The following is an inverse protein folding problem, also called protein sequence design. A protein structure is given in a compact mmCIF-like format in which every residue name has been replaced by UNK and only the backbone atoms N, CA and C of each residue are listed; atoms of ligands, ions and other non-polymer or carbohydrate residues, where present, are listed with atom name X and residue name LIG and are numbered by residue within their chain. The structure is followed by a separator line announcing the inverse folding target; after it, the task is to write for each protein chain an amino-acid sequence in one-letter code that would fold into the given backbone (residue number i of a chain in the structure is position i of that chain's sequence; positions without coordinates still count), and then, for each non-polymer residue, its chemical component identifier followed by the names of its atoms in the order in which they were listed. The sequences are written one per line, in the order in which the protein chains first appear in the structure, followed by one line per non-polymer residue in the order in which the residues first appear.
data_IF_118775458457
#
_entry.id   IF_118775458457
#
_cell.length_a   1.000
_cell.length_b   1.000
_cell.length_c   1.000
_cell.angle_alpha   90.00
_cell.angle_beta   90.00
_cell.angle_gamma   90.00
#
_symmetry.space_group_name_H-M   'P 1'
#
loop_
_entity.id
_entity.type
_entity.pdbx_description
1 polymer ?
#
# COMPACT_ATOMS: atom_id res chain seq x y z
N UNK A 1 33.07 51.11 -9.71
CA UNK A 1 33.30 50.03 -9.37
C UNK A 1 31.90 49.39 -9.02
N UNK A 2 30.95 48.90 -9.72
CA UNK A 2 29.52 48.68 -9.23
C UNK A 2 29.75 47.13 -8.53
N UNK A 3 29.71 47.19 -6.95
CA UNK A 3 29.55 46.01 -6.18
C UNK A 3 27.76 45.36 -6.90
N UNK A 4 28.37 44.19 -7.14
CA UNK A 4 27.12 43.32 -7.65
C UNK A 4 26.41 42.76 -6.22
N UNK A 5 25.58 43.54 -5.95
CA UNK A 5 24.72 42.64 -5.10
C UNK A 5 24.33 41.11 -5.51
N UNK A 6 24.90 40.44 -4.95
CA UNK A 6 24.33 39.12 -4.56
C UNK A 6 23.26 38.47 -4.11
N UNK A 7 22.03 38.71 -4.68
CA UNK A 7 20.79 38.53 -4.49
C UNK A 7 20.87 36.87 -3.91
N UNK A 8 20.65 36.53 -2.68
CA UNK A 8 20.62 35.49 -2.05
C UNK A 8 19.21 34.51 -2.27
N UNK A 9 18.73 34.25 -3.46
CA UNK A 9 17.74 33.64 -3.82
C UNK A 9 17.15 32.93 -2.61
N UNK A 10 16.34 33.41 -1.90
CA UNK A 10 15.34 33.18 -0.70
C UNK A 10 15.24 31.36 -1.10
N UNK A 11 15.74 30.64 -0.10
CA UNK A 11 15.55 29.43 -0.05
C UNK A 11 13.76 28.67 -0.67
N UNK A 12 13.77 28.60 -1.54
CA UNK A 12 12.40 28.02 -1.99
C UNK A 12 11.75 26.82 -1.21
N UNK A 13 11.03 27.05 -0.26
CA UNK A 13 10.30 26.46 0.71
C UNK A 13 9.23 25.24 0.03
N UNK A 14 10.33 23.97 0.32
CA UNK A 14 10.08 23.03 -0.63
C UNK A 14 9.33 21.97 0.91
N UNK A 15 8.66 22.15 1.78
CA UNK A 15 8.23 22.15 3.22
C UNK A 15 6.49 21.90 2.20
N UNK A 16 6.01 20.48 1.80
CA UNK A 16 4.67 20.08 1.73
C UNK A 16 4.04 20.07 3.61
N UNK A 17 3.12 21.22 3.65
CA UNK A 17 2.68 21.40 4.50
C UNK A 17 0.96 21.00 4.24
N UNK A 18 0.39 20.40 5.01
CA UNK A 18 -0.63 19.88 5.56
C UNK A 18 -1.98 20.95 5.06
N UNK A 19 -1.79 22.39 5.22
CA UNK A 19 -2.26 23.07 4.37
C UNK A 19 -2.21 22.95 2.95
N UNK A 20 -1.24 22.69 2.27
CA UNK A 20 -1.51 22.42 0.89
C UNK A 20 -1.69 20.79 0.56
N UNK A 21 -1.36 20.45 1.52
CA UNK A 21 -1.84 18.52 1.22
C UNK A 21 -3.40 18.76 1.20
N UNK A 22 -4.51 19.45 1.96
CA UNK A 22 -5.80 19.89 1.96
C UNK A 22 -6.04 20.56 0.04
N UNK A 23 -5.81 21.16 0.42
CA UNK A 23 -5.41 22.34 -1.09
C UNK A 23 -5.53 20.92 -2.38
N UNK A 24 -4.80 20.35 -2.53
CA UNK A 24 -3.85 19.04 -3.74
C UNK A 24 -4.98 17.69 -3.48
N UNK A 25 -5.85 17.72 -2.47
CA UNK A 25 -6.92 16.32 -1.86
C UNK A 25 -8.23 16.74 -2.35
N UNK A 26 -8.23 18.39 -2.29
CA UNK A 26 -9.77 18.82 -2.76
C UNK A 26 -10.41 18.51 -3.64
N UNK A 27 -9.99 18.23 -4.93
CA UNK A 27 -10.96 18.16 -5.78
C UNK A 27 -11.37 16.83 -6.50
N UNK A 28 -10.50 15.59 -5.81
CA UNK A 28 -10.92 14.73 -5.44
C UNK A 28 -11.56 14.46 -4.73
N UNK A 29 -11.97 14.89 -3.50
CA UNK A 29 -12.82 14.63 -2.48
C UNK A 29 -13.85 15.37 -2.11
N UNK A 30 -13.91 16.59 -3.16
CA UNK A 30 -15.12 17.52 -3.32
C UNK A 30 -16.43 16.53 -3.96
N UNK A 31 -15.98 15.44 -4.62
CA UNK A 31 -16.34 14.70 -6.10
C UNK A 31 -16.84 13.48 -4.93
N UNK A 32 -16.70 13.04 -4.08
CA UNK A 32 -17.24 12.34 -3.27
C UNK A 32 -18.05 12.44 -2.85
N UNK A 33 -19.30 11.23 -2.80
CA UNK A 33 -20.56 11.77 -2.29
C UNK A 33 -19.94 10.55 -0.58
N UNK A 34 -19.56 11.70 0.33
CA UNK A 34 -19.60 10.77 1.57
C UNK A 34 -20.50 11.25 2.85
N UNK A 35 -21.83 11.52 1.63
CA UNK A 35 -22.90 11.39 2.96
C UNK A 35 -23.27 10.29 3.76
N UNK A 36 -23.76 10.17 5.07
CA UNK A 36 -23.97 9.43 5.74
C UNK A 36 -24.96 8.05 4.62
N UNK A 37 -25.01 7.16 5.02
CA UNK A 37 -25.78 6.04 4.33
C UNK A 37 -27.01 6.09 5.21
N UNK A 38 -28.10 6.34 4.33
CA UNK A 38 -29.09 6.41 5.22
C UNK A 38 -29.71 5.92 6.60
N UNK A 39 -28.95 4.57 6.30
CA UNK A 39 -29.69 3.19 7.44
C UNK A 39 -28.60 3.44 8.80
N UNK A 40 -27.64 4.32 8.76
CA UNK A 40 -26.49 4.54 9.59
C UNK A 40 -26.14 6.19 9.90
N UNK A 41 -26.13 5.78 11.20
CA UNK A 41 -26.01 7.51 12.32
C UNK A 41 -24.42 7.84 11.74
N UNK A 42 -23.64 6.94 11.75
CA UNK A 42 -22.30 7.40 11.32
C UNK A 42 -21.38 8.10 10.47
N UNK A 43 -21.14 8.68 10.05
CA UNK A 43 -20.16 9.07 8.99
C UNK A 43 -18.73 8.58 8.40
N UNK A 44 -18.41 8.67 7.37
CA UNK A 44 -17.26 8.08 6.51
C UNK A 44 -15.98 8.96 7.33
N UNK A 45 -15.20 8.16 8.42
CA UNK A 45 -14.01 8.49 8.90
C UNK A 45 -12.82 8.85 7.98
N UNK A 46 -12.37 9.28 7.37
CA UNK A 46 -10.45 9.56 7.01
C UNK A 46 -9.51 9.91 7.98
N UNK A 47 -8.92 8.99 7.75
CA UNK A 47 -7.20 8.92 8.27
C UNK A 47 -6.45 9.45 7.05
N UNK A 48 -5.29 9.95 7.36
CA UNK A 48 -3.70 9.95 6.46
C UNK A 48 -2.43 9.33 7.30
N UNK A 49 -1.79 8.50 6.40
CA UNK A 49 -0.48 8.26 6.94
C UNK A 49 0.54 9.42 6.77
N UNK A 50 1.56 8.92 7.37
CA UNK A 50 2.44 9.69 7.49
C UNK A 50 3.55 10.17 5.56
N UNK A 51 3.93 11.31 5.63
CA UNK A 51 4.24 11.77 4.47
C UNK A 51 5.49 10.60 3.76
N UNK A 52 5.64 10.24 2.77
CA UNK A 52 6.60 9.36 2.63
C UNK A 52 7.12 10.09 1.43
N UNK A 53 8.94 10.57 1.38
CA UNK A 53 9.14 11.72 0.83
C UNK A 53 10.06 10.84 -0.27
N UNK A 54 10.65 10.40 -1.73
CA UNK A 54 11.39 10.18 -2.52
C UNK A 54 11.82 11.22 -3.40
N UNK A 55 12.95 10.69 -4.43
CA UNK A 55 13.30 11.14 -5.62
C UNK A 55 13.71 10.36 -6.74
N UNK A 56 13.12 10.98 -7.96
CA UNK A 56 13.23 9.78 -8.99
C UNK A 56 13.56 11.07 -10.05
N UNK A 57 15.05 10.36 -10.76
CA UNK A 57 15.47 11.27 -11.79
C UNK A 57 15.72 12.26 -11.82
N UNK A 58 16.36 13.02 -10.66
CA UNK A 58 16.19 14.29 -9.53
C UNK A 58 15.02 15.24 -9.76
N UNK A 59 13.66 13.92 -9.38
CA UNK A 59 12.21 14.64 -9.23
C UNK A 59 11.50 14.52 -8.03
N UNK A 60 11.63 15.41 -7.27
CA UNK A 60 11.51 15.05 -5.47
C UNK A 60 9.76 14.90 -5.31
N UNK A 61 9.55 13.86 -5.13
CA UNK A 61 7.98 13.09 -4.91
C UNK A 61 7.96 13.30 -3.68
N UNK A 62 6.38 13.31 -3.20
CA UNK A 62 5.63 12.66 -1.97
C UNK A 62 5.10 11.83 -2.19
N UNK A 63 4.35 10.58 -0.96
CA UNK A 63 3.63 9.83 -1.33
C UNK A 63 2.81 10.11 0.27
N UNK A 64 1.53 9.58 0.34
CA UNK A 64 0.78 9.79 1.39
C UNK A 64 -0.62 9.04 1.14
N UNK A 65 -1.28 7.87 2.00
CA UNK A 65 -2.38 7.37 1.89
C UNK A 65 -3.19 7.58 2.35
N UNK A 66 -4.68 8.05 1.98
CA UNK A 66 -5.88 8.47 2.57
C UNK A 66 -6.83 7.10 3.48
N UNK A 67 -6.55 6.62 4.28
CA UNK A 67 -7.66 6.25 4.41
C UNK A 67 -8.74 5.89 4.81
N UNK A 68 -9.94 5.28 3.91
CA UNK A 68 -11.11 5.80 4.13
C UNK A 68 -12.09 4.73 5.53
N UNK A 69 -12.30 4.66 6.39
CA UNK A 69 -13.30 3.87 7.11
C UNK A 69 -15.02 4.21 7.74
N UNK A 70 -15.28 3.02 6.30
CA UNK A 70 -17.23 3.39 6.66
C UNK A 70 -17.26 2.59 8.09
N UNK A 71 -18.62 3.33 8.95
CA UNK A 71 -19.02 2.80 9.95
C UNK A 71 -19.74 1.78 9.18
N UNK A 72 -19.34 0.49 9.95
CA UNK A 72 -20.53 0.18 9.96
C UNK A 72 -20.97 -1.48 11.10
N UNK A 73 -22.03 -1.60 11.59
CA UNK A 73 -22.66 -2.41 12.99
C UNK A 73 -21.91 -3.92 12.17
N UNK A 74 -20.85 -4.41 13.12
CA UNK A 74 -20.82 -5.10 13.40
C UNK A 74 -19.26 -5.73 12.82
N UNK A 75 -19.20 -4.98 11.34
CA UNK A 75 -17.89 -5.91 9.99
C UNK A 75 -17.65 -4.18 9.75
N UNK A 76 -16.65 -3.62 9.54
CA UNK A 76 -16.04 -2.55 9.61
C UNK A 76 -15.45 -3.09 8.37
N UNK A 77 -15.95 -2.11 6.84
CA UNK A 77 -15.11 -2.05 5.80
C UNK A 77 -13.83 -0.96 5.30
N UNK A 78 -12.85 -1.12 4.97
CA UNK A 78 -12.22 0.15 4.44
C UNK A 78 -11.64 0.07 3.14
N UNK A 79 -11.37 1.05 2.71
CA UNK A 79 -10.05 1.18 1.61
C UNK A 79 -9.34 2.12 2.15
N UNK A 80 -8.02 2.21 1.39
CA UNK A 80 -6.72 3.43 0.99
C UNK A 80 -7.00 4.17 0.00
N UNK A 81 -6.79 5.25 -0.40
CA UNK A 81 -6.25 5.67 -1.58
C UNK A 81 -5.19 6.39 -1.91
N UNK A 82 -3.87 6.16 -2.43
CA UNK A 82 -2.67 6.71 -2.67
C UNK A 82 -2.69 7.83 -3.53
N UNK A 83 -1.94 8.93 -2.57
CA UNK A 83 -1.42 10.15 -3.60
C UNK A 83 0.10 10.15 -3.92
N UNK A 84 0.25 10.52 -4.66
CA UNK A 84 1.78 11.31 -5.10
C UNK A 84 1.64 12.97 -5.47
N UNK A 85 2.47 13.44 -5.31
CA UNK A 85 2.40 14.53 -5.05
C UNK A 85 4.19 14.79 -5.90
N UNK A 86 4.39 15.89 -6.68
CA UNK A 86 5.56 16.28 -7.53
C UNK A 86 5.65 18.02 -7.22
N UNK A 87 6.78 17.66 -6.45
CA UNK A 87 7.81 19.39 -6.72
C UNK A 87 7.87 19.35 -8.20
N UNK A 88 7.50 21.00 -8.98
CA UNK A 88 7.50 20.85 -10.36
C UNK A 88 8.78 21.94 -10.16
N UNK A 89 9.81 22.60 -9.08
CA UNK A 89 10.32 23.19 -9.27
C UNK A 89 9.92 25.24 -8.32
N UNK A 90 8.75 24.67 -8.31
CA UNK A 90 8.32 26.59 -7.59
C UNK A 90 7.31 25.71 -6.42
N UNK A 91 6.28 24.71 -6.96
CA UNK A 91 5.22 24.44 -5.97
C UNK A 91 4.92 22.66 -6.22
N UNK A 92 4.36 22.21 -4.98
CA UNK A 92 3.74 20.89 -5.13
C UNK A 92 2.65 20.74 -5.59
N UNK A 93 2.08 19.87 -6.80
CA UNK A 93 1.14 19.86 -7.23
C UNK A 93 1.17 18.07 -7.41
N UNK A 94 -0.43 17.33 -7.28
CA UNK A 94 -0.61 15.99 -7.75
C UNK A 94 -0.39 15.42 -8.91
N UNK A 95 0.43 14.28 -8.51
CA UNK A 95 1.06 13.71 -10.02
C UNK A 95 0.46 12.58 -10.20
N UNK A 96 -0.24 12.10 -9.99
CA UNK A 96 -1.39 10.93 -9.80
C UNK A 96 -1.81 10.60 -8.74
N UNK A 97 -3.05 10.03 -8.64
CA UNK A 97 -3.71 9.37 -7.24
C UNK A 97 -4.44 8.10 -7.99
N UNK A 98 -4.33 7.26 -6.78
CA UNK A 98 -5.37 5.98 -6.91
C UNK A 98 -6.32 5.81 -5.99
N UNK A 99 -7.35 5.90 -6.49
CA UNK A 99 -8.74 5.67 -5.44
C UNK A 99 -8.82 4.00 -5.06
N UNK A 100 -9.12 3.39 -4.26
CA UNK A 100 -9.39 2.33 -3.54
C UNK A 100 -7.65 1.18 -3.95
N UNK A 101 -6.85 2.01 -3.88
CA UNK A 101 -5.33 1.58 -3.82
C UNK A 101 -5.11 -0.02 -3.14
N UNK A 102 -5.52 0.11 -2.07
CA UNK A 102 -5.48 -1.08 -1.35
C UNK A 102 -7.05 -1.04 -0.80
N UNK A 103 -6.98 -2.09 -0.72
CA UNK A 103 -8.62 -2.84 -0.06
C UNK A 103 -8.45 -3.30 1.00
N UNK A 104 -9.10 -2.53 2.10
CA UNK A 104 -9.78 -2.91 3.61
C UNK A 104 -10.21 -4.38 3.55
N UNK A 105 -10.29 -5.27 4.61
CA UNK A 105 -10.97 -6.14 4.92
C UNK A 105 -12.33 -6.11 6.03
N UNK A 106 -13.09 -6.99 5.94
CA UNK A 106 -14.04 -7.07 7.02
C UNK A 106 -13.52 -7.49 8.19
N UNK A 107 -14.10 -6.43 9.49
CA UNK A 107 -13.72 -6.06 10.50
C UNK A 107 -12.72 -5.10 10.80
N UNK A 108 -12.52 -4.11 10.01
CA UNK A 108 -11.88 -3.01 10.34
C UNK A 108 -9.66 -2.87 10.66
N UNK A 109 -9.62 -3.68 9.22
CA UNK A 109 -8.41 -3.26 8.68
C UNK A 109 -8.56 -2.29 7.50
N UNK A 110 -8.46 -0.85 7.59
CA UNK A 110 -8.59 -0.39 6.28
C UNK A 110 -6.79 -0.62 5.74
N UNK A 111 -7.00 -0.54 4.64
CA UNK A 111 -5.70 -0.24 3.82
C UNK A 111 -4.88 1.01 4.54
N UNK A 112 -3.54 0.38 4.92
CA UNK A 112 -2.38 0.63 5.49
C UNK A 112 -1.62 1.32 4.81
N UNK A 113 -0.93 2.49 4.36
CA UNK A 113 0.68 2.05 4.09
C UNK A 113 1.54 1.99 5.12
N UNK A 114 2.35 0.32 4.73
CA UNK A 114 3.30 -0.26 5.66
C UNK A 114 4.70 -0.18 4.84
N UNK A 115 4.65 0.03 3.54
CA UNK A 115 6.06 -0.36 3.33
C UNK A 115 6.28 0.94 1.81
N UNK A 116 7.51 1.49 1.64
CA UNK A 116 7.37 2.23 0.39
C UNK A 116 9.06 1.56 0.33
N UNK A 117 9.20 1.07 -0.93
CA UNK A 117 10.48 0.66 -1.36
C UNK A 117 10.75 1.06 -2.91
N UNK A 118 11.87 1.79 -2.97
CA UNK A 118 12.32 2.05 -4.44
C UNK A 118 13.15 0.55 -4.96
N UNK A 119 12.43 -0.12 -6.16
CA UNK A 119 12.33 -1.21 -6.40
C UNK A 119 13.34 -1.10 -8.27
N UNK A 120 14.24 -0.37 -8.37
CA UNK A 120 14.93 0.12 -9.52
C UNK A 120 15.22 1.37 -9.68
N UNK A 121 16.05 1.88 -10.57
CA UNK A 121 15.98 3.49 -11.01
C UNK A 121 14.74 4.58 -11.11
N UNK A 122 13.63 3.77 -11.13
CA UNK A 122 12.34 4.62 -11.39
C UNK A 122 11.21 3.93 -11.14
N UNK A 123 10.96 3.34 -10.53
CA UNK A 123 10.03 2.52 -9.85
C UNK A 123 10.51 2.58 -8.20
N UNK A 124 8.89 2.73 -7.82
CA UNK A 124 9.01 2.75 -6.32
C UNK A 124 7.37 1.94 -6.24
N UNK A 125 7.65 1.02 -5.03
CA UNK A 125 6.38 0.19 -4.63
C UNK A 125 5.83 0.52 -3.07
N UNK A 126 4.77 0.95 -3.24
CA UNK A 126 3.83 1.02 -1.88
C UNK A 126 3.12 0.07 -1.78
N UNK A 127 3.29 -0.58 -0.34
CA UNK A 127 2.54 -1.68 0.55
C UNK A 127 1.65 -1.35 0.83
N UNK A 128 0.31 -2.21 0.85
CA UNK A 128 -1.15 -1.19 1.58
C UNK A 128 -1.64 -1.89 2.11
N UNK A 129 -1.26 -2.75 3.39
CA UNK A 129 -1.84 -3.94 4.28
C UNK A 129 -3.25 -3.59 4.38
N UNK A 130 -3.97 -4.78 4.14
CA UNK A 130 -5.30 -5.06 4.59
C UNK A 130 -5.52 -6.75 5.23
N UNK A 131 -6.58 -6.72 5.43
CA UNK A 131 -7.10 -8.43 5.90
C UNK A 131 -8.00 -8.39 6.48
N UNK A 132 -9.06 -9.83 6.57
CA UNK A 132 -10.44 -10.44 7.34
C UNK A 132 -9.91 -11.20 8.26
N UNK A 133 -10.84 -11.18 9.43
CA UNK A 133 -10.37 -11.87 10.59
C UNK A 133 -12.09 -12.06 10.52
N UNK A 134 -12.63 -13.19 10.21
CA UNK A 134 -14.21 -14.11 10.52
C UNK A 134 -13.78 -15.57 11.06
N UNK A 135 -13.77 -16.04 9.79
CA UNK A 135 -13.59 -18.20 10.25
C UNK A 135 -12.03 -18.70 10.59
N UNK A 136 -11.30 -17.49 10.01
CA UNK A 136 -10.13 -17.38 9.83
C UNK A 136 -9.22 -16.05 9.74
N UNK A 137 -7.76 -16.26 9.86
CA UNK A 137 -7.34 -14.72 10.02
C UNK A 137 -6.49 -15.20 8.23
N UNK A 138 -7.10 -13.98 7.40
CA UNK A 138 -5.91 -13.30 6.06
C UNK A 138 -5.50 -12.12 6.04
N UNK A 139 -4.43 -11.66 6.30
CA UNK A 139 -3.22 -10.72 5.89
C UNK A 139 -2.86 -10.47 4.76
N UNK A 140 -3.03 -9.44 3.62
CA UNK A 140 -2.33 -8.98 2.69
C UNK A 140 -1.85 -7.85 2.31
N UNK A 141 -0.85 -7.36 1.48
CA UNK A 141 -0.41 -6.12 0.99
C UNK A 141 -0.75 -6.02 -0.96
N UNK A 142 -1.36 -4.86 -0.96
CA UNK A 142 -1.91 -4.61 -2.10
C UNK A 142 -0.41 -3.99 -2.56
N UNK A 143 0.14 -4.09 -3.39
CA UNK A 143 1.09 -3.91 -3.84
C UNK A 143 1.17 -2.65 -5.08
N UNK A 144 1.65 -1.54 -4.72
CA UNK A 144 0.72 -0.49 -6.09
C UNK A 144 2.60 0.53 -6.42
N UNK A 145 2.43 0.07 -7.51
CA UNK A 145 3.64 0.63 -8.57
C UNK A 145 3.33 2.27 -8.64
N UNK A 146 4.32 2.33 -8.54
CA UNK A 146 4.16 4.03 -9.04
C UNK A 146 5.69 3.94 -10.09
N UNK A 147 5.52 3.85 -11.26
CA UNK A 147 6.71 4.25 -12.42
C UNK A 147 6.33 5.55 -13.61
N UNK A 148 6.80 5.98 -14.12
CA UNK A 148 7.08 6.84 -15.38
C UNK A 148 5.39 8.06 -14.89
N UNK A 149 5.94 8.51 -13.49
CA UNK A 149 4.68 9.14 -13.16
C UNK A 149 2.96 8.74 -12.55
N UNK A 150 3.33 7.54 -12.64
CA UNK A 150 1.69 6.76 -12.88
C UNK A 150 1.81 5.69 -11.96
N UNK A 151 0.66 5.77 -10.76
CA UNK A 151 0.46 4.35 -10.24
C UNK A 151 -0.36 3.35 -10.87
N UNK A 152 -0.21 2.31 -10.48
CA UNK A 152 -0.80 1.12 -10.96
C UNK A 152 -0.96 0.20 -10.03
N UNK A 153 -1.85 -1.26 -10.24
CA UNK A 153 -1.67 -2.01 -8.98
C UNK A 153 -1.16 -3.35 -9.49
N UNK A 154 0.32 -3.62 -9.12
CA UNK A 154 1.35 -4.93 -9.43
C UNK A 154 1.00 -5.87 -8.66
N UNK A 155 -0.29 -6.33 -7.58
CA UNK A 155 -0.43 -7.29 -7.24
C UNK A 155 -0.82 -7.34 -6.15
N UNK A 156 -0.83 -8.39 -5.44
CA UNK A 156 -1.24 -8.46 -3.79
C UNK A 156 -0.55 -9.64 -3.54
N UNK A 157 -0.05 -9.46 -1.81
CA UNK A 157 0.67 -10.49 -1.57
C UNK A 157 0.31 -10.93 -0.28
N UNK A 158 -0.14 -11.90 -0.15
CA UNK A 158 -0.88 -12.85 0.94
C UNK A 158 0.21 -12.70 2.26
N UNK A 159 0.16 -12.22 3.21
CA UNK A 159 1.56 -12.28 3.94
C UNK A 159 1.18 -13.06 5.44
N UNK A 160 0.02 -13.45 5.71
CA UNK A 160 -0.47 -14.42 6.50
C UNK A 160 -1.80 -14.87 6.44
N UNK A 161 -1.76 -16.54 6.23
CA UNK A 161 -3.14 -16.80 6.56
C UNK A 161 -3.03 -17.86 8.09
N UNK A 162 -4.53 -18.29 8.52
CA UNK A 162 -4.63 -18.96 9.56
C UNK A 162 -6.26 -19.26 9.53
N UNK A 163 -6.42 -20.74 9.54
CA UNK A 163 -7.70 -21.35 9.49
C UNK A 163 -7.77 -22.58 10.39
N UNK A 164 -9.03 -22.64 11.39
CA UNK A 164 -9.42 -23.53 12.03
C UNK A 164 -9.05 -23.80 13.44
N UNK A 165 -9.65 -24.43 14.41
CA UNK A 165 -10.11 -24.07 15.75
C UNK A 165 -8.85 -24.16 16.77
N UNK A 166 -8.29 -23.16 17.59
CA UNK A 166 -7.49 -23.07 18.12
C UNK A 166 -7.64 -24.03 19.90
N UNK A 167 -8.99 -24.41 19.65
CA UNK A 167 -9.39 -25.25 20.46
C UNK A 167 -8.21 -26.79 20.47
N UNK A 168 -7.59 -26.94 21.57
CA UNK A 168 -6.47 -28.36 21.62
C UNK A 168 -6.74 -29.69 21.36
N UNK A 169 -8.51 -29.81 21.53
CA UNK A 169 -9.24 -31.06 20.81
C UNK A 169 -9.55 -31.19 19.78
N UNK A 170 -9.71 -30.67 18.86
CA UNK A 170 -10.55 -30.38 17.61
C UNK A 170 -9.52 -31.22 16.57
N UNK A 171 -10.24 -32.51 16.30
CA UNK A 171 -9.35 -32.88 14.96
C UNK A 171 -9.73 -32.48 13.18
N UNK A 172 -9.69 -31.09 13.50
CA UNK A 172 -9.78 -30.51 12.39
C UNK A 172 -8.71 -30.07 11.38
N UNK A 173 -8.69 -30.14 10.31
CA UNK A 173 -7.59 -29.52 9.17
C UNK A 173 -7.15 -27.91 9.73
N UNK A 174 -5.71 -27.47 9.90
CA UNK A 174 -5.24 -26.77 11.01
C UNK A 174 -4.34 -26.24 9.72
N UNK A 175 -4.56 -24.85 9.52
CA UNK A 175 -3.81 -24.12 8.28
C UNK A 175 -3.12 -22.94 8.52
N UNK A 176 -1.76 -22.91 8.97
CA UNK A 176 -1.07 -21.37 9.15
C UNK A 176 0.54 -21.39 8.53
N UNK A 177 0.02 -20.11 7.69
CA UNK A 177 1.20 -20.17 6.97
C UNK A 177 1.33 -18.37 7.13
N UNK A 178 2.56 -17.52 7.03
CA UNK A 178 3.10 -16.41 6.64
C UNK A 178 3.82 -16.51 5.38
N UNK A 179 4.15 -15.09 4.47
CA UNK A 179 4.35 -15.39 3.52
C UNK A 179 5.21 -13.97 3.72
N UNK A 180 6.55 -14.12 3.88
CA UNK A 180 7.55 -12.71 3.74
C UNK A 180 7.73 -12.50 2.10
N UNK A 181 8.15 -11.23 2.00
CA UNK A 181 8.48 -10.91 0.86
C UNK A 181 9.82 -9.83 0.71
N UNK A 182 10.69 -10.14 -0.52
CA UNK A 182 11.69 -9.18 -0.84
C UNK A 182 11.98 -8.90 -2.34
N UNK A 183 11.68 -7.32 -2.62
CA UNK A 183 12.65 -7.09 -3.81
C UNK A 183 14.08 -7.47 -4.06
N UNK A 184 13.67 -7.89 -4.85
CA UNK A 184 15.74 -8.35 -5.04
C UNK A 184 15.98 -8.05 -7.09
N UNK A 185 17.07 -7.17 -6.53
CA UNK A 185 17.75 -6.27 -7.92
C UNK A 185 18.31 -7.54 -8.60
N UNK A 186 17.59 -7.47 -9.89
CA UNK A 186 17.82 -8.57 -10.84
C UNK A 186 18.65 -8.25 -12.15
N UNK A 187 19.02 -7.20 -11.91
CA UNK A 187 19.63 -6.15 -13.32
C UNK A 187 18.42 -5.83 -14.04
N UNK A 188 17.37 -6.03 -14.28
CA UNK A 188 15.96 -5.53 -14.91
C UNK A 188 16.02 -3.85 -14.47
N UNK A 189 15.09 -3.43 -15.44
CA UNK A 189 14.37 -1.83 -14.93
C UNK A 189 13.15 -2.13 -13.51
N UNK A 190 12.86 -3.34 -13.64
CA UNK A 190 12.10 -3.13 -11.87
C UNK A 190 12.96 -4.46 -11.50
N UNK A 191 12.52 -4.85 -9.95
CA UNK A 191 13.53 -5.68 -9.47
C UNK A 191 12.33 -6.95 -9.46
N UNK A 192 12.91 -7.99 -9.33
CA UNK A 192 12.12 -9.36 -8.76
C UNK A 192 11.28 -9.78 -7.66
N UNK A 193 9.86 -10.07 -7.51
CA UNK A 193 9.96 -10.14 -5.94
C UNK A 193 10.15 -11.91 -5.53
N UNK A 194 10.71 -11.75 -4.49
CA UNK A 194 11.01 -13.48 -3.46
C UNK A 194 10.08 -13.12 -2.72
N UNK A 195 9.48 -14.42 -2.65
CA UNK A 195 8.13 -14.75 -1.51
C UNK A 195 9.01 -15.90 -1.04
N UNK A 196 8.78 -16.06 0.36
CA UNK A 196 8.77 -16.86 1.08
C UNK A 196 7.52 -17.72 2.05
N UNK A 197 6.87 -18.42 2.12
CA UNK A 197 5.76 -19.25 2.72
C UNK A 197 6.93 -20.45 3.60
N UNK A 198 6.43 -20.17 5.31
CA UNK A 198 6.70 -20.30 6.19
C UNK A 198 5.33 -21.00 7.00
N UNK A 199 5.37 -21.91 7.74
CA UNK A 199 4.68 -22.73 8.93
C UNK A 199 4.71 -21.68 9.61
N UNK A 200 3.31 -21.25 10.38
CA UNK A 200 3.04 -20.58 11.52
C UNK A 200 2.52 -21.74 12.64
N UNK A 201 2.26 -22.86 12.26
CA UNK A 201 2.06 -24.12 13.16
C UNK A 201 3.28 -24.42 14.28
N UNK A 202 2.77 -24.41 15.62
CA UNK A 202 4.02 -24.84 16.48
C UNK A 202 4.70 -25.90 16.54
N UNK A 203 4.26 -27.35 15.56
CA UNK A 203 4.75 -28.00 15.32
C UNK A 203 6.15 -27.91 14.44
N UNK A 204 5.74 -27.35 13.40
CA UNK A 204 6.62 -27.09 12.34
C UNK A 204 6.79 -25.39 12.22
N UNK A 205 7.10 -24.87 13.31
CA UNK A 205 7.11 -23.30 13.40
C UNK A 205 8.73 -22.87 12.56
N UNK A 206 8.55 -21.79 11.88
CA UNK A 206 9.25 -21.41 10.77
C UNK A 206 9.95 -21.82 9.59
N UNK A 207 9.55 -23.06 9.44
CA UNK A 207 10.10 -24.04 8.43
C UNK A 207 9.12 -23.46 7.13
N UNK A 208 10.29 -23.33 5.89
CA UNK A 208 9.72 -23.07 4.64
C UNK A 208 9.43 -24.24 4.35
N UNK A 209 7.72 -23.75 3.82
CA UNK A 209 7.25 -24.59 3.20
C UNK A 209 7.33 -24.47 1.68
N UNK A 210 7.94 -23.07 1.52
CA UNK A 210 7.93 -22.94 -0.37
C UNK A 210 8.67 -22.27 -0.25
N UNK A 211 9.53 -21.68 -1.47
CA UNK A 211 10.43 -20.55 -1.63
C UNK A 211 10.54 -20.54 -3.25
N UNK A 212 9.98 -19.17 -4.21
CA UNK A 212 10.26 -18.86 -5.05
C UNK A 212 10.51 -17.33 -5.40
N UNK A 213 11.32 -17.32 -7.02
CA UNK A 213 10.79 -15.68 -7.35
C UNK A 213 9.84 -15.57 -8.50
N UNK A 214 9.24 -14.34 -8.24
CA UNK A 214 8.12 -14.02 -8.92
C UNK A 214 8.96 -12.42 -9.62
N UNK A 215 9.13 -13.09 -11.37
CA UNK A 215 9.59 -12.22 -12.30
C UNK A 215 8.51 -10.85 -12.23
N UNK A 216 8.94 -9.88 -12.68
CA UNK A 216 8.09 -8.61 -12.60
C UNK A 216 7.64 -9.00 -14.49
N UNK A 217 6.51 -8.54 -14.94
CA UNK A 217 6.41 -8.66 -15.73
C UNK A 217 5.87 -7.25 -16.65
N UNK A 218 7.07 -6.91 -17.54
CA UNK A 218 6.87 -5.81 -17.77
C UNK A 218 5.29 -5.43 -19.20
N UNK A 219 5.17 -6.65 -19.37
CA UNK A 219 3.79 -7.08 -20.39
C UNK A 219 2.64 -6.57 -19.96
N UNK A 220 2.41 -6.84 -18.37
CA UNK A 220 1.11 -6.61 -17.66
C UNK A 220 1.31 -5.63 -17.06
N UNK A 221 2.68 -5.15 -16.36
CA UNK A 221 2.93 -4.30 -15.16
C UNK A 221 3.04 -4.91 -14.26
N UNK A 222 2.74 -6.14 -13.35
CA UNK A 222 2.32 -6.63 -12.47
C UNK A 222 3.57 -7.71 -12.37
N UNK A 223 2.96 -8.32 -10.96
CA UNK A 223 3.93 -9.80 -10.53
C UNK A 223 3.00 -10.75 -10.36
N UNK A 224 2.99 -11.53 -11.12
CA UNK A 224 2.04 -12.84 -11.18
C UNK A 224 2.45 -13.89 -10.26
N UNK A 225 1.87 -13.36 -8.63
CA UNK A 225 1.51 -14.72 -7.96
C UNK A 225 1.27 -15.95 -8.29
N UNK A 226 1.61 -17.01 -8.03
CA UNK A 226 1.28 -18.20 -8.59
C UNK A 226 0.39 -18.31 -7.44
N UNK A 227 -0.83 -19.10 -7.48
CA UNK A 227 -1.82 -19.91 -6.61
C UNK A 227 -1.36 -20.45 -5.64
N UNK A 228 -0.29 -20.74 -5.68
CA UNK A 228 -0.26 -21.75 -4.40
C UNK A 228 0.85 -20.94 -3.60
N UNK A 229 0.42 -19.32 -3.36
CA UNK A 229 1.07 -18.41 -2.53
C UNK A 229 -0.63 -17.64 -2.26
N UNK A 230 -1.19 -17.92 -2.78
CA UNK A 230 -2.94 -17.24 -2.55
C UNK A 230 -3.87 -17.82 -2.37
N UNK A 231 -4.67 -17.95 -0.84
CA UNK A 231 -5.60 -18.79 -0.63
C UNK A 231 -7.02 -17.63 -0.10
N UNK A 232 -8.29 -18.66 -0.92
CA UNK A 232 -9.55 -17.50 -0.52
C UNK A 232 -9.67 -18.09 0.57
N UNK A 233 -9.99 -17.68 1.01
CA UNK A 233 -11.38 -17.71 2.63
C UNK A 233 -12.19 -18.27 1.84
N UNK A 234 -13.16 -19.75 2.19
CA UNK A 234 -13.86 -20.16 1.63
C UNK A 234 -15.20 -19.13 1.73
#
# INVERSE_FOLDING_TARGET
MEEKKIVVKTAIDTALTEKMINVLLKPVYDTMNLKPIPEMDEEITLSRSDIKRFTLRHTKFAAMAVENRYPFAGASIGHCDLFIFRFNGEKWETADFMREAGSGGMYGNSGSLTQMVRIGKEAVVFALAGGQTHMGTLYYDDLVLFRHGRLQKAGMVETQYSYGDWDDDAEGTRFCFDIQYEFLPSGKPVYDLQLVKRSCLKEDQNKILDKIIVPFSDKNNRYEIPETFTESLP
#
